data_IF_511579714283
#
_entry.id   IF_511579714283
#
_cell.length_a   1.000
_cell.length_b   1.000
_cell.length_c   1.000
_cell.angle_alpha   90.00
_cell.angle_beta   90.00
_cell.angle_gamma   90.00
#
_symmetry.space_group_name_H-M   'P 1'
#
loop_
_entity.id
_entity.type
_entity.pdbx_description
1 polymer ?
#
# COMPACT_ATOMS: atom_id res chain seq x y z
N UNK A 1 14.86 9.54 -5.39
CA UNK A 1 15.53 8.94 -4.29
C UNK A 1 14.70 9.93 -3.24
N UNK A 2 14.02 9.45 -2.36
CA UNK A 2 13.74 10.17 -0.96
C UNK A 2 14.10 9.63 -0.04
N UNK A 3 14.91 10.43 0.87
CA UNK A 3 15.25 9.94 1.87
C UNK A 3 14.84 10.31 3.24
N UNK A 4 14.54 9.97 4.55
CA UNK A 4 14.01 10.34 5.61
C UNK A 4 15.02 10.04 6.97
N UNK A 5 15.20 11.17 7.63
CA UNK A 5 16.24 11.24 8.69
C UNK A 5 15.58 11.54 9.86
N UNK A 6 15.05 10.78 11.02
CA UNK A 6 14.45 11.21 12.22
C UNK A 6 13.52 11.89 12.19
N UNK A 7 12.58 11.78 10.84
CA UNK A 7 11.40 12.90 10.96
C UNK A 7 10.41 12.55 12.04
N UNK A 8 10.08 13.73 12.62
CA UNK A 8 9.08 13.53 13.41
C UNK A 8 8.00 14.49 13.75
N UNK A 9 6.83 14.76 13.50
CA UNK A 9 5.66 15.80 13.84
C UNK A 9 4.51 15.49 14.97
N UNK A 10 4.46 16.56 16.18
CA UNK A 10 3.79 16.55 17.01
C UNK A 10 3.26 18.17 17.05
N UNK A 11 1.63 17.69 17.08
CA UNK A 11 0.76 18.53 17.11
C UNK A 11 0.38 18.46 18.62
N UNK A 12 0.92 19.58 19.05
CA UNK A 12 0.48 19.37 20.57
C UNK A 12 1.21 18.71 21.49
N UNK A 13 0.40 17.77 21.94
CA UNK A 13 0.70 16.85 22.60
C UNK A 13 0.56 15.45 21.83
N UNK A 14 0.17 15.49 20.92
CA UNK A 14 -0.23 14.24 19.89
C UNK A 14 0.84 14.05 19.05
N UNK A 15 1.89 13.07 18.90
CA UNK A 15 2.64 12.78 17.89
C UNK A 15 2.20 12.05 16.75
N UNK A 16 2.53 12.54 15.58
CA UNK A 16 1.45 11.77 14.82
C UNK A 16 3.00 11.01 14.01
N UNK A 17 3.98 11.32 14.04
CA UNK A 17 5.25 10.58 13.11
C UNK A 17 6.39 10.70 14.60
N UNK A 18 6.75 9.98 14.36
CA UNK A 18 7.96 9.75 15.31
C UNK A 18 9.32 8.85 14.55
N UNK A 19 10.35 9.28 14.90
CA UNK A 19 11.51 8.97 14.24
C UNK A 19 11.59 8.12 12.72
N UNK A 20 10.93 8.53 12.15
CA UNK A 20 10.92 7.88 10.72
C UNK A 20 12.13 8.16 9.95
N UNK A 21 12.83 6.65 9.54
CA UNK A 21 14.68 6.70 8.95
C UNK A 21 14.05 5.98 7.46
N UNK A 22 14.07 6.22 6.89
CA UNK A 22 13.71 5.03 5.50
C UNK A 22 14.43 6.09 4.27
N UNK A 23 14.72 5.33 3.31
CA UNK A 23 15.02 5.48 1.32
C UNK A 23 13.69 5.16 0.57
N UNK A 24 13.75 5.67 -0.38
CA UNK A 24 12.93 5.28 -0.73
C UNK A 24 13.68 5.37 -2.42
N UNK A 25 14.00 4.12 -3.10
CA UNK A 25 14.72 4.43 -4.54
C UNK A 25 13.50 4.39 -5.84
N UNK A 26 14.68 4.88 -6.48
CA UNK A 26 14.19 5.02 -7.80
C UNK A 26 13.85 3.47 -8.56
N UNK A 27 13.20 3.72 -9.72
CA UNK A 27 12.59 2.47 -10.66
C UNK A 27 11.73 1.50 -9.91
N UNK A 28 11.16 1.78 -8.76
CA UNK A 28 9.91 0.68 -7.78
C UNK A 28 9.25 1.54 -7.45
N UNK A 29 8.07 0.71 -7.35
CA UNK A 29 6.87 1.73 -6.60
C UNK A 29 6.93 0.55 -5.20
N UNK A 30 7.10 1.98 -4.31
CA UNK A 30 7.20 2.17 -2.70
C UNK A 30 5.72 2.08 -2.25
N UNK A 31 4.91 0.94 -1.62
CA UNK A 31 3.80 1.04 -0.81
C UNK A 31 4.05 1.57 0.29
N UNK A 32 3.22 2.40 1.36
CA UNK A 32 3.04 3.26 2.33
C UNK A 32 1.88 2.77 3.04
N UNK A 33 2.05 1.39 4.09
CA UNK A 33 0.64 1.13 4.62
C UNK A 33 0.53 1.36 5.93
N UNK A 34 -0.70 1.25 5.91
CA UNK A 34 -1.01 1.75 7.66
C UNK A 34 -2.41 1.80 7.60
N UNK A 35 -3.03 1.71 9.21
CA UNK A 35 -4.58 2.21 9.40
C UNK A 35 -4.29 4.24 9.41
N UNK A 36 -6.05 4.19 8.94
CA UNK A 36 -5.91 5.16 9.17
C UNK A 36 -5.63 6.15 10.58
N UNK A 37 -4.83 7.31 10.25
CA UNK A 37 -4.30 8.19 11.67
C UNK A 37 -2.73 7.41 11.90
N UNK A 38 -2.54 6.53 11.39
CA UNK A 38 -1.20 5.98 11.57
C UNK A 38 -0.13 7.02 11.34
N UNK A 39 0.11 8.07 10.76
CA UNK A 39 0.90 9.22 9.93
C UNK A 39 1.05 9.09 8.39
N UNK A 40 0.68 8.49 7.41
CA UNK A 40 1.16 8.37 6.22
C UNK A 40 0.79 9.99 5.27
N UNK A 41 0.04 10.48 5.38
CA UNK A 41 -0.67 11.74 4.57
C UNK A 41 0.05 12.71 5.49
N UNK A 42 0.53 12.60 6.50
CA UNK A 42 1.24 13.67 7.62
C UNK A 42 2.68 13.73 7.09
N UNK A 43 3.29 12.33 7.10
CA UNK A 43 4.46 11.78 6.42
C UNK A 43 4.78 12.86 4.92
N UNK A 44 3.58 12.35 3.90
CA UNK A 44 3.62 12.75 2.56
C UNK A 44 4.23 14.29 2.66
N UNK A 45 2.88 15.03 3.17
CA UNK A 45 3.13 16.59 3.65
C UNK A 45 4.24 17.00 3.70
N UNK A 46 5.09 16.44 4.71
CA UNK A 46 5.98 17.12 5.32
C UNK A 46 7.32 16.76 3.94
N UNK A 47 7.20 15.82 3.14
CA UNK A 47 8.18 15.13 2.44
C UNK A 47 8.11 16.87 1.42
N UNK A 48 6.95 17.19 1.04
CA UNK A 48 6.66 18.38 -0.08
C UNK A 48 6.10 19.55 0.36
N UNK A 49 7.30 19.52 1.73
CA UNK A 49 7.07 21.09 2.71
C UNK A 49 5.83 21.82 2.85
N UNK A 50 4.51 21.04 2.88
CA UNK A 50 3.27 21.72 3.50
C UNK A 50 3.32 21.56 5.01
N UNK A 51 3.85 20.22 5.62
CA UNK A 51 3.84 20.47 7.20
C UNK A 51 5.71 20.39 7.71
N UNK A 52 5.76 21.71 8.45
CA UNK A 52 6.84 21.83 8.60
C UNK A 52 7.25 20.74 9.65
N UNK A 53 8.23 19.62 9.50
CA UNK A 53 8.99 18.87 10.76
C UNK A 53 8.92 18.91 12.01
N UNK A 54 8.69 18.52 13.31
CA UNK A 54 8.85 19.33 14.35
C UNK A 54 11.13 18.92 14.86
N UNK A 55 11.16 17.73 14.45
CA UNK A 55 12.62 17.25 14.31
C UNK A 55 12.86 16.37 13.19
N UNK A 56 14.38 15.95 12.90
CA UNK A 56 14.52 15.11 11.56
C UNK A 56 14.43 16.40 10.16
N UNK A 57 14.41 15.65 9.35
CA UNK A 57 14.64 16.00 7.78
C UNK A 57 13.44 15.31 6.99
N UNK A 58 13.43 15.40 5.43
CA UNK A 58 12.73 14.80 4.28
C UNK A 58 13.43 15.80 3.35
N UNK A 59 14.27 14.42 2.28
CA UNK A 59 15.19 14.88 1.69
C UNK A 59 14.53 14.47 0.43
N UNK A 60 14.49 15.22 -0.51
CA UNK A 60 14.46 14.79 -2.22
C UNK A 60 15.12 15.01 -2.52
N UNK A 61 15.86 13.94 -3.70
CA UNK A 61 17.46 13.73 -4.14
C UNK A 61 18.35 14.55 -3.25
N UNK A 62 18.12 14.67 -2.26
CA UNK A 62 19.61 15.12 -1.18
C UNK A 62 18.98 16.69 -0.32
N UNK A 63 18.33 16.85 -1.24
CA UNK A 63 17.85 18.14 -1.26
C UNK A 63 16.52 18.70 -0.50
N UNK A 64 15.86 20.05 0.69
CA UNK A 64 14.75 19.61 1.09
C UNK A 64 13.69 20.22 0.11
N UNK A 65 12.38 19.93 0.54
CA UNK A 65 11.91 20.29 -0.69
C UNK A 65 11.62 22.26 -0.91
N UNK A 66 11.84 23.28 0.40
CA UNK A 66 12.50 24.73 -0.42
C UNK A 66 13.29 25.26 -0.55
N UNK A 67 14.34 23.89 -0.91
CA UNK A 67 16.04 24.14 -1.47
C UNK A 67 15.44 24.39 -2.75
N UNK A 68 14.30 23.31 -3.35
CA UNK A 68 14.53 23.00 -5.12
C UNK A 68 14.18 24.32 -5.82
N UNK A 69 14.89 24.43 -6.55
CA UNK A 69 14.30 25.95 -7.81
C UNK A 69 12.78 25.97 -8.50
N UNK A 70 12.77 24.42 -8.47
CA UNK A 70 11.61 24.19 -9.74
C UNK A 70 11.10 22.65 -9.03
N UNK A 71 10.53 22.62 -8.07
CA UNK A 71 9.46 21.67 -7.48
C UNK A 71 8.77 21.25 -8.26
N UNK A 72 8.31 21.83 -9.31
CA UNK A 72 7.31 20.69 -9.99
C UNK A 72 7.95 19.66 -10.94
N UNK A 73 9.36 19.91 -11.63
CA UNK A 73 10.12 19.29 -11.89
C UNK A 73 10.83 18.10 -11.35
N UNK A 74 11.31 18.18 -9.84
CA UNK A 74 11.02 17.28 -9.26
C UNK A 74 10.65 16.83 -8.36
N UNK A 75 9.43 17.03 -7.86
CA UNK A 75 8.90 16.19 -7.24
C UNK A 75 7.12 16.57 -8.03
N UNK A 76 6.12 15.75 -7.99
CA UNK A 76 4.51 15.83 -8.11
C UNK A 76 4.01 14.92 -7.20
N UNK A 77 3.05 15.77 -6.80
CA UNK A 77 2.50 15.21 -5.90
C UNK A 77 0.69 15.28 -5.63
N UNK A 78 0.25 13.89 -5.54
CA UNK A 78 -1.30 13.90 -5.32
C UNK A 78 -1.48 13.53 -3.71
N UNK A 79 -2.33 14.75 -3.43
CA UNK A 79 -2.57 14.35 -1.88
C UNK A 79 -3.87 14.83 -1.77
N UNK A 80 -4.54 15.41 -2.29
CA UNK A 80 -6.49 15.95 -2.74
C UNK A 80 -6.13 15.39 -3.35
N UNK A 81 -7.37 14.87 -4.20
CA UNK A 81 -8.10 14.96 -5.51
C UNK A 81 -8.87 16.49 -5.82
N UNK A 82 -9.65 16.59 -4.71
CA UNK A 82 -10.57 17.40 -4.92
C UNK A 82 -9.91 19.33 -4.51
N UNK A 83 -8.34 19.08 -4.90
CA UNK A 83 -7.44 20.67 -4.82
C UNK A 83 -8.22 21.52 -5.57
N UNK A 84 -8.53 21.33 -7.03
CA UNK A 84 -8.80 22.42 -7.27
C UNK A 84 -9.79 23.34 -7.58
N UNK A 85 -9.90 24.32 -7.83
CA UNK A 85 -10.99 24.87 -7.80
C UNK A 85 -12.35 24.75 -8.42
N UNK A 86 -13.43 24.64 -8.25
CA UNK A 86 -14.26 24.33 -8.34
C UNK A 86 -14.86 24.85 -9.69
N UNK A 87 -15.17 26.32 -9.33
CA UNK A 87 -15.88 26.82 -10.96
C UNK A 87 -13.73 26.83 -12.24
N UNK A 88 -12.98 26.85 -11.98
CA UNK A 88 -12.15 26.18 -12.95
C UNK A 88 -12.13 25.17 -13.75
N UNK A 89 -11.58 25.16 -15.26
CA UNK A 89 -11.89 24.39 -16.15
C UNK A 89 -10.20 23.27 -15.68
N UNK A 90 -10.33 22.02 -16.17
CA UNK A 90 -9.29 21.15 -15.90
C UNK A 90 -8.18 21.59 -16.67
N UNK A 91 -8.57 22.11 -18.25
CA UNK A 91 -7.24 23.13 -18.78
C UNK A 91 -6.82 23.91 -18.41
N UNK A 92 -7.54 25.30 -17.37
CA UNK A 92 -7.32 26.36 -17.21
C UNK A 92 -6.75 26.26 -15.87
N UNK A 93 -7.01 25.26 -14.83
CA UNK A 93 -6.47 24.51 -13.71
C UNK A 93 -4.61 24.31 -14.38
N UNK A 94 -4.55 23.49 -15.14
CA UNK A 94 -3.02 22.75 -15.08
C UNK A 94 -2.47 24.38 -15.89
N UNK A 95 -2.85 24.90 -16.50
CA UNK A 95 -2.22 25.88 -17.45
C UNK A 95 -2.19 26.90 -16.45
N UNK A 96 -2.37 27.50 -15.43
CA UNK A 96 -2.52 28.04 -14.35
C UNK A 96 -1.13 27.47 -13.85
N UNK A 97 -0.86 26.25 -12.99
CA UNK A 97 0.16 25.32 -12.71
C UNK A 97 1.59 25.49 -13.95
N UNK A 98 1.04 25.09 -15.11
CA UNK A 98 2.32 25.46 -15.80
C UNK A 98 2.75 26.88 -15.84
N UNK A 99 2.01 27.75 -16.35
CA UNK A 99 2.43 29.02 -16.17
C UNK A 99 3.56 30.05 -15.30
N UNK A 100 3.06 29.37 -14.13
CA UNK A 100 3.67 29.69 -12.74
C UNK A 100 4.97 29.01 -12.46
N UNK A 101 5.20 27.80 -12.97
CA UNK A 101 6.49 27.00 -12.94
C UNK A 101 7.47 27.15 -14.12
N UNK A 102 7.35 28.05 -15.15
CA UNK A 102 7.77 27.79 -16.25
C UNK A 102 7.56 26.53 -17.65
N UNK A 103 6.96 26.32 -17.22
CA UNK A 103 6.72 24.89 -17.73
C UNK A 103 5.71 25.02 -19.19
N UNK A 104 6.21 24.97 -20.47
CA UNK A 104 5.30 24.98 -21.81
C UNK A 104 3.89 24.65 -21.77
N UNK A 105 2.94 25.61 -22.87
CA UNK A 105 1.70 25.26 -22.36
C UNK A 105 1.38 23.26 -23.07
N UNK A 106 1.95 23.37 -23.99
CA UNK A 106 2.00 22.16 -24.56
C UNK A 106 1.44 20.98 -23.73
N UNK A 107 2.56 21.20 -22.62
CA UNK A 107 2.30 19.71 -21.22
C UNK A 107 1.39 19.72 -20.91
N UNK A 108 0.19 20.75 -20.85
CA UNK A 108 -1.08 20.43 -20.68
C UNK A 108 -1.78 19.79 -21.12
N UNK A 109 -1.80 19.62 -22.91
CA UNK A 109 -2.32 18.62 -23.41
C UNK A 109 -1.67 17.61 -23.52
N UNK A 110 -0.82 17.40 -23.51
CA UNK A 110 0.35 15.68 -22.85
C UNK A 110 -0.55 15.15 -22.03
N UNK A 111 -0.46 15.84 -20.64
CA UNK A 111 -0.65 15.05 -19.80
C UNK A 111 -2.45 15.05 -19.10
N UNK A 112 -3.10 15.99 -19.90
CA UNK A 112 -4.59 15.70 -20.22
C UNK A 112 -4.89 14.69 -20.78
N UNK A 113 -4.23 14.47 -22.26
CA UNK A 113 -4.20 12.86 -22.69
C UNK A 113 -3.71 11.60 -22.02
N UNK A 114 -2.46 11.71 -21.73
CA UNK A 114 -1.96 10.87 -20.52
C UNK A 114 -3.26 10.64 -19.37
N UNK A 115 -3.72 11.23 -18.85
CA UNK A 115 -4.59 10.76 -17.79
C UNK A 115 -6.01 10.65 -18.38
N UNK A 116 -6.25 10.35 -19.42
CA UNK A 116 -7.46 10.54 -20.49
C UNK A 116 -8.66 11.47 -20.24
N UNK A 117 -8.55 12.65 -19.79
CA UNK A 117 -9.30 14.12 -19.67
C UNK A 117 -9.36 14.70 -21.29
N UNK A 118 -9.05 14.83 -22.31
CA UNK A 118 -9.09 15.64 -23.05
C UNK A 118 -9.92 15.84 -23.27
N UNK A 119 -11.02 15.37 -23.51
CA UNK A 119 -12.42 15.40 -24.31
C UNK A 119 -13.78 16.21 -23.27
N UNK A 120 -13.01 16.03 -21.77
CA UNK A 120 -13.71 16.83 -20.83
C UNK A 120 -12.63 18.44 -20.17
N UNK A 121 -11.58 18.49 -21.15
CA UNK A 121 -10.49 19.32 -20.29
C UNK A 121 -11.36 20.96 -20.33
N UNK A 122 -12.01 21.04 -20.71
CA UNK A 122 -12.95 22.57 -20.84
C UNK A 122 -14.11 22.42 -19.73
N UNK A 123 -14.67 21.53 -18.98
CA UNK A 123 -15.23 21.19 -17.95
C UNK A 123 -15.00 21.96 -16.97
N UNK A 124 -15.75 22.63 -16.27
CA UNK A 124 -15.27 23.09 -14.66
C UNK A 124 -14.80 21.50 -14.02
N UNK A 125 -14.29 21.86 -12.90
CA UNK A 125 -13.50 20.67 -12.05
C UNK A 125 -14.70 20.67 -11.16
N UNK A 126 -15.60 21.32 -10.39
CA UNK A 126 -16.89 21.21 -9.89
C UNK A 126 -18.28 20.36 -10.34
N UNK A 127 -17.59 19.84 -11.60
CA UNK A 127 -18.52 19.08 -12.12
C UNK A 127 -17.73 17.45 -12.62
N UNK A 128 -16.79 17.46 -11.93
CA UNK A 128 -15.78 15.87 -12.15
C UNK A 128 -16.40 14.92 -10.80
N UNK A 129 -16.56 13.63 -11.50
CA UNK A 129 -16.78 12.58 -10.42
C UNK A 129 -15.42 13.07 -9.54
N UNK A 130 -15.38 11.89 -8.65
CA UNK A 130 -14.51 11.44 -7.82
C UNK A 130 -12.95 10.99 -8.64
N UNK A 131 -13.28 9.61 -9.38
CA UNK A 131 -12.35 9.55 -10.67
C UNK A 131 -11.81 10.28 -11.39
N UNK A 132 -12.69 11.41 -11.70
CA UNK A 132 -11.93 12.36 -13.02
C UNK A 132 -11.17 13.69 -12.23
N UNK A 133 -11.47 13.82 -10.69
CA UNK A 133 -10.95 14.24 -10.24
C UNK A 133 -9.42 14.40 -9.38
N UNK A 134 -9.33 12.80 -9.37
CA UNK A 134 -8.34 12.10 -9.49
C UNK A 134 -7.37 11.56 -10.66
N UNK A 135 -7.73 11.29 -11.81
CA UNK A 135 -7.11 11.50 -12.98
C UNK A 135 -6.38 13.22 -13.26
N UNK A 136 -7.25 14.09 -12.84
CA UNK A 136 -6.80 15.58 -12.98
C UNK A 136 -5.30 16.10 -12.38
N UNK A 137 -6.12 15.22 -10.43
CA UNK A 137 -4.63 15.48 -9.81
C UNK A 137 -3.30 14.76 -10.84
N UNK A 138 -3.54 13.55 -11.04
CA UNK A 138 -2.79 12.75 -11.47
C UNK A 138 -1.65 13.70 -12.53
N UNK A 139 -2.89 14.12 -13.38
CA UNK A 139 -2.42 15.14 -14.30
C UNK A 139 -1.61 16.28 -13.71
N UNK A 140 -1.99 16.70 -12.88
CA UNK A 140 -0.90 17.92 -11.93
C UNK A 140 0.15 17.82 -11.70
N UNK A 141 0.43 16.32 -11.14
CA UNK A 141 1.66 15.55 -10.43
C UNK A 141 2.47 15.09 -11.86
N UNK A 142 2.24 14.93 -12.80
CA UNK A 142 3.10 14.67 -14.10
C UNK A 142 3.06 16.16 -14.61
N UNK A 143 2.76 17.15 -14.69
CA UNK A 143 2.85 18.07 -15.67
C UNK A 143 4.43 18.49 -15.52
N UNK A 144 5.40 18.43 -14.59
CA UNK A 144 6.70 18.98 -14.53
C UNK A 144 7.52 17.96 -15.24
N UNK A 145 6.88 16.59 -15.49
CA UNK A 145 7.68 15.83 -15.63
C UNK A 145 9.13 15.18 -14.51
N UNK A 146 7.91 14.90 -13.32
CA UNK A 146 9.20 15.17 -11.85
C UNK A 146 9.97 13.44 -11.93
N UNK A 147 10.94 13.49 -11.35
CA UNK A 147 11.66 12.45 -11.18
C UNK A 147 10.97 11.11 -9.79
N UNK A 148 10.16 12.22 -8.97
CA UNK A 148 9.80 11.76 -8.09
C UNK A 148 8.09 11.92 -8.09
N UNK A 149 7.52 11.22 -7.61
CA UNK A 149 6.04 10.99 -7.59
C UNK A 149 5.53 10.39 -5.93
N UNK A 150 4.26 11.28 -5.62
CA UNK A 150 3.74 10.82 -4.33
C UNK A 150 2.04 10.88 -4.50
N UNK A 151 2.05 9.48 -4.18
CA UNK A 151 -0.04 9.40 -4.25
C UNK A 151 -0.38 9.02 -3.10
N UNK A 152 -0.68 9.92 -2.26
CA UNK A 152 -1.78 9.86 -1.12
C UNK A 152 -3.25 9.03 -1.47
N UNK A 153 -3.52 7.82 -1.32
CA UNK A 153 -4.65 7.16 -1.25
C UNK A 153 -5.47 7.29 -2.90
N UNK A 154 -4.97 6.99 -3.83
CA UNK A 154 -4.95 7.35 -5.42
C UNK A 154 -6.12 6.54 -5.93
N UNK A 155 -6.48 5.38 -5.22
CA UNK A 155 -7.08 4.64 -5.54
C UNK A 155 -8.97 4.75 -5.20
N UNK A 156 -8.72 5.66 -4.35
CA UNK A 156 -9.89 5.71 -3.34
C UNK A 156 -10.95 6.53 -4.08
N UNK A 157 -12.12 5.65 -3.91
CA UNK A 157 -13.49 5.95 -4.85
C UNK A 157 -13.61 6.12 -6.22
N UNK A 158 -12.34 5.24 -6.65
CA UNK A 158 -12.77 4.46 -8.05
C UNK A 158 -13.22 3.46 -8.24
N UNK A 159 -13.71 3.50 -9.57
CA UNK A 159 -14.24 2.16 -10.06
C UNK A 159 -12.94 0.89 -10.20
N UNK A 160 -13.12 -0.09 -10.65
CA UNK A 160 -12.34 -1.11 -11.27
C UNK A 160 -11.51 -0.79 -11.90
N UNK A 161 -11.77 -0.26 -13.41
CA UNK A 161 -10.72 0.31 -14.47
C UNK A 161 -9.68 1.51 -14.15
N UNK A 162 -10.54 2.38 -13.33
CA UNK A 162 -9.64 3.42 -12.64
C UNK A 162 -8.69 2.87 -11.62
N UNK A 163 -9.21 1.52 -10.80
CA UNK A 163 -8.37 0.80 -10.16
C UNK A 163 -6.50 0.84 -11.11
N UNK A 164 -7.47 -0.05 -11.77
CA UNK A 164 -6.16 -0.62 -13.02
C UNK A 164 -5.84 0.23 -13.62
N UNK A 165 -6.20 1.45 -13.93
CA UNK A 165 -5.39 2.70 -14.80
C UNK A 165 -3.95 3.23 -13.84
N UNK A 166 -4.51 3.59 -12.40
CA UNK A 166 -3.82 4.08 -11.51
C UNK A 166 -2.73 3.12 -11.28
N UNK A 167 -3.03 1.89 -11.25
CA UNK A 167 -1.88 0.80 -10.88
C UNK A 167 -0.86 0.71 -11.89
N UNK A 168 -1.49 0.84 -13.54
CA UNK A 168 -0.71 0.81 -14.83
C UNK A 168 0.30 1.82 -14.56
N UNK A 169 -0.48 3.58 -14.42
CA UNK A 169 0.41 4.47 -14.76
C UNK A 169 1.70 4.39 -13.85
N UNK A 170 1.58 4.08 -12.15
CA UNK A 170 2.39 4.31 -11.50
C UNK A 170 3.37 3.15 -12.18
N UNK A 171 3.06 1.65 -12.33
CA UNK A 171 4.00 0.52 -12.89
C UNK A 171 4.94 1.25 -13.50
N UNK A 172 4.34 1.91 -14.74
CA UNK A 172 5.08 2.68 -16.15
C UNK A 172 5.86 3.83 -16.19
N UNK A 173 5.67 4.31 -14.47
CA UNK A 173 6.67 5.50 -14.09
C UNK A 173 7.55 4.93 -13.72
N UNK A 174 7.49 3.82 -12.56
CA UNK A 174 8.21 3.06 -12.02
C UNK A 174 9.66 2.36 -12.75
N UNK A 175 8.85 2.09 -14.16
CA UNK A 175 9.85 1.29 -14.70
C UNK A 175 10.62 2.19 -16.02
N UNK A 176 10.26 3.78 -16.11
CA UNK A 176 10.71 4.73 -16.56
C UNK A 176 11.96 4.62 -15.48
N UNK A 177 12.15 4.95 -14.64
CA UNK A 177 13.20 4.77 -13.22
C UNK A 177 13.20 6.03 -12.39
N UNK A 178 11.25 6.30 -12.87
CA UNK A 178 11.02 7.08 -11.33
C UNK A 178 10.98 6.64 -10.13
N UNK A 179 10.89 7.31 -9.02
CA UNK A 179 10.58 7.16 -7.61
C UNK A 179 9.31 7.36 -7.45
N UNK A 180 8.76 6.19 -7.24
CA UNK A 180 6.78 6.23 -6.69
C UNK A 180 6.98 6.27 -5.54
N UNK A 181 6.33 6.77 -4.59
CA UNK A 181 5.59 6.44 -3.47
C UNK A 181 4.24 6.55 -2.97
N UNK A 182 3.70 5.20 -2.59
CA UNK A 182 2.16 5.91 -2.41
C UNK A 182 1.32 5.26 -1.42
N UNK A 183 0.85 5.93 -0.55
CA UNK A 183 0.14 5.36 0.36
C UNK A 183 -1.33 4.47 -0.08
N UNK A 184 -1.75 3.56 0.95
CA UNK A 184 -2.93 3.10 0.99
C UNK A 184 -3.28 2.51 1.97
N UNK A 185 -4.78 2.05 2.14
CA UNK A 185 -4.67 1.35 3.39
C UNK A 185 -5.83 -0.12 2.88
N UNK A 186 -5.51 -0.29 1.49
CA UNK A 186 -5.83 -1.25 0.87
C UNK A 186 -4.73 -2.51 0.32
N UNK A 187 -4.24 -3.22 1.31
CA UNK A 187 -3.86 -4.00 1.18
C UNK A 187 -3.93 -5.30 -0.28
N UNK A 188 -4.79 -5.73 -0.80
CA UNK A 188 -5.26 -6.04 -1.45
C UNK A 188 -4.29 -5.19 -3.33
N UNK A 189 -4.79 -3.57 -3.61
CA UNK A 189 -4.27 -2.99 -4.27
C UNK A 189 -3.05 -3.14 -4.17
N UNK A 190 -2.20 -3.07 -2.92
CA UNK A 190 -0.61 -2.99 -2.99
C UNK A 190 0.12 -4.00 -3.28
N UNK A 191 -0.42 -5.43 -2.61
CA UNK A 191 -0.15 -6.77 -3.45
C UNK A 191 0.18 -6.64 -5.24
N UNK A 192 -0.79 -6.27 -5.57
CA UNK A 192 -0.76 -6.09 -7.04
C UNK A 192 0.27 -5.12 -7.59
N UNK A 193 0.46 -3.68 -6.67
CA UNK A 193 1.26 -2.77 -7.20
C UNK A 193 2.60 -2.15 -6.37
N UNK A 194 3.06 -2.83 -5.45
CA UNK A 194 3.69 -2.39 -4.96
C UNK A 194 5.19 -3.17 -5.25
N UNK A 195 6.23 -3.11 -5.26
CA UNK A 195 7.52 -3.69 -5.04
C UNK A 195 8.35 -3.91 -3.73
N UNK A 196 7.97 -3.07 -3.24
CA UNK A 196 8.49 -2.87 -1.63
C UNK A 196 7.58 -2.08 -0.84
N UNK A 197 7.59 -2.48 0.44
CA UNK A 197 6.81 -2.06 1.64
C UNK A 197 7.55 -1.33 2.83
N UNK A 198 6.59 -0.16 3.02
CA UNK A 198 6.65 0.26 3.93
C UNK A 198 5.59 0.52 5.31
N UNK A 199 5.90 -0.44 6.61
CA UNK A 199 4.45 -0.26 6.90
C UNK A 199 4.41 0.34 8.34
N UNK A 200 3.70 1.51 8.55
CA UNK A 200 3.61 2.36 9.36
C UNK A 200 2.22 2.16 10.67
N UNK A 201 2.69 1.79 11.94
CA UNK A 201 1.94 1.96 12.97
C UNK A 201 2.45 2.92 13.74
N UNK A 202 1.06 3.77 14.74
CA UNK A 202 1.44 4.66 15.75
C UNK A 202 2.49 5.66 15.37
N UNK A 203 2.84 6.37 14.02
CA UNK A 203 3.43 6.76 13.74
C UNK A 203 4.67 6.36 13.67
N UNK A 204 4.91 5.29 13.32
CA UNK A 204 6.26 4.37 13.38
C UNK A 204 5.82 3.62 12.51
N UNK A 205 7.67 3.27 12.40
CA UNK A 205 7.90 2.09 10.83
C UNK A 205 8.13 0.89 11.49
N UNK A 206 6.96 -0.07 11.13
CA UNK A 206 6.96 -1.75 12.10
C UNK A 206 8.06 -2.22 10.61
N UNK A 207 7.24 -2.29 9.52
CA UNK A 207 8.59 -3.00 8.81
C UNK A 207 8.59 -2.20 7.43
N UNK A 208 10.10 -2.56 7.09
CA UNK A 208 10.60 -1.88 5.59
C UNK A 208 11.51 -3.19 4.33
N UNK A 209 10.40 -3.55 3.41
CA UNK A 209 11.23 -4.69 2.96
C UNK A 209 10.13 -5.01 1.41
N UNK A 210 11.12 -5.61 0.79
CA UNK A 210 10.08 -6.25 -0.33
C UNK A 210 8.95 -6.79 0.15
N UNK A 211 7.87 -6.74 -1.00
CA UNK A 211 6.83 -7.45 -1.00
C UNK A 211 6.57 -8.42 -0.37
N UNK A 212 7.12 -9.37 -1.44
CA UNK A 212 7.66 -10.53 -1.59
C UNK A 212 8.42 -11.28 -0.14
N UNK A 213 8.87 -10.10 0.81
CA UNK A 213 9.67 -10.88 1.59
C UNK A 213 8.93 -10.99 2.70
N UNK A 214 7.80 -9.59 2.96
CA UNK A 214 6.83 -9.46 3.98
C UNK A 214 5.49 -10.91 4.15
N UNK A 215 5.38 -10.92 2.64
CA UNK A 215 4.46 -11.97 2.41
C UNK A 215 5.03 -13.50 3.07
N UNK A 216 6.02 -13.76 2.40
CA UNK A 216 6.75 -14.84 2.88
C UNK A 216 7.30 -15.58 4.51
N UNK A 217 7.31 -14.11 5.00
CA UNK A 217 7.93 -14.16 6.07
C UNK A 217 6.42 -13.96 7.23
N UNK A 218 5.00 -14.44 6.65
CA UNK A 218 3.59 -14.67 7.42
C UNK A 218 3.77 -16.05 7.76
N UNK A 219 3.39 -16.43 8.42
CA UNK A 219 3.13 -17.36 9.53
C UNK A 219 2.34 -18.41 8.77
N UNK A 220 1.29 -17.95 8.12
CA UNK A 220 0.41 -18.25 7.24
C UNK A 220 0.94 -19.08 5.82
N UNK A 221 2.08 -18.67 5.75
CA UNK A 221 2.21 -19.10 4.22
C UNK A 221 2.59 -21.04 4.35
N UNK A 222 1.83 -21.61 3.88
CA UNK A 222 1.83 -22.90 4.06
C UNK A 222 1.94 -24.05 2.77
N UNK A 223 2.27 -25.00 2.53
CA UNK A 223 2.36 -26.15 1.72
C UNK A 223 1.16 -26.73 1.72
N UNK A 224 0.12 -26.73 0.98
CA UNK A 224 -1.38 -27.62 1.32
C UNK A 224 -1.00 -28.83 0.67
N UNK A 225 -1.01 -29.92 1.46
CA UNK A 225 -1.25 -31.36 0.80
C UNK A 225 -2.29 -32.11 0.76
N UNK A 226 -3.11 -32.86 -0.36
CA UNK A 226 -4.24 -33.59 -0.49
C UNK A 226 -3.73 -35.26 -0.30
N UNK A 227 -4.10 -35.51 0.74
CA UNK A 227 -3.84 -36.93 0.09
C UNK A 227 -5.09 -37.98 0.85
N UNK A 228 -5.12 -39.04 0.30
CA UNK A 228 -6.14 -40.22 0.82
C UNK A 228 -5.72 -40.64 2.67
N UNK A 229 -4.27 -40.19 2.71
CA UNK A 229 -3.96 -41.01 3.97
C UNK A 229 -3.34 -40.09 4.57
N UNK A 230 -4.18 -38.96 5.76
CA UNK A 230 -3.58 -37.52 5.47
C UNK A 230 -3.13 -37.77 7.19
N UNK A 231 -3.45 -38.55 8.21
CA UNK A 231 -3.08 -39.20 9.67
C UNK A 231 -1.93 -39.55 9.25
N UNK A 232 -1.63 -40.71 8.51
CA UNK A 232 -0.14 -40.97 8.11
C UNK A 232 0.92 -39.83 7.65
N UNK A 233 0.86 -38.83 6.89
CA UNK A 233 1.82 -38.45 6.44
C UNK A 233 1.64 -37.16 7.38
N UNK A 234 0.46 -36.63 8.18
CA UNK A 234 1.07 -35.90 9.10
C UNK A 234 1.68 -36.13 10.33
N UNK A 235 1.99 -37.41 10.78
CA UNK A 235 2.31 -37.88 11.78
C UNK A 235 4.22 -37.71 11.60
N UNK A 236 4.32 -38.09 10.22
CA UNK A 236 5.49 -38.25 9.40
C UNK A 236 6.21 -36.50 9.32
N UNK A 237 5.04 -35.56 8.71
CA UNK A 237 5.44 -34.70 8.82
C UNK A 237 5.96 -33.82 10.54
N UNK A 238 5.08 -34.04 11.30
CA UNK A 238 5.65 -33.89 12.82
C UNK A 238 6.69 -34.77 13.29
N UNK A 239 7.27 -35.70 13.15
CA UNK A 239 8.38 -36.09 13.34
C UNK A 239 9.79 -35.31 12.98
N UNK A 240 9.20 -34.74 11.93
CA UNK A 240 10.66 -34.23 11.06
C UNK A 240 10.63 -33.14 11.40
N UNK A 241 9.64 -32.48 12.62
CA UNK A 241 9.83 -31.42 13.11
C UNK A 241 9.07 -29.52 12.41
N UNK A 242 8.30 -30.06 11.05
CA UNK A 242 7.35 -29.30 10.65
C UNK A 242 6.16 -29.31 11.24
N UNK A 243 5.46 -28.23 11.29
CA UNK A 243 3.99 -27.81 11.82
C UNK A 243 2.98 -27.63 11.36
N UNK A 244 2.06 -28.71 11.24
CA UNK A 244 0.51 -29.06 10.70
C UNK A 244 -0.21 -28.53 11.19
N UNK A 245 -1.24 -27.90 10.21
CA UNK A 245 -2.25 -27.27 10.29
C UNK A 245 -3.69 -28.39 9.90
N UNK A 246 -4.54 -27.91 10.19
CA UNK A 246 -6.11 -28.34 9.98
C UNK A 246 -6.39 -27.74 8.50
N UNK A 247 -6.37 -28.15 7.85
CA UNK A 247 -6.79 -27.46 6.22
C UNK A 247 -8.06 -26.75 6.50
N UNK A 248 -8.10 -24.78 6.10
CA UNK A 248 -9.06 -23.73 6.31
C UNK A 248 -10.43 -24.47 5.75
N UNK A 249 -10.59 -25.31 4.84
CA UNK A 249 -11.97 -25.55 4.02
C UNK A 249 -12.94 -27.22 4.71
N UNK A 250 -12.38 -27.37 5.77
CA UNK A 250 -12.25 -28.87 7.25
C UNK A 250 -12.44 -30.12 6.15
N UNK A 251 -11.87 -30.20 5.02
CA UNK A 251 -11.55 -31.11 3.74
C UNK A 251 -10.78 -32.05 5.05
N UNK A 252 -11.51 -32.89 5.02
CA UNK A 252 -10.48 -34.29 6.03
C UNK A 252 -9.20 -35.16 5.78
N UNK A 253 -8.84 -34.60 3.85
CA UNK A 253 -7.66 -35.22 2.88
C UNK A 253 -7.16 -34.03 2.91
N UNK A 254 -6.91 -33.10 3.35
CA UNK A 254 -6.33 -31.62 3.45
C UNK A 254 -5.40 -31.34 4.78
N UNK A 255 -4.02 -31.14 4.57
CA UNK A 255 -3.25 -30.98 5.08
C UNK A 255 -2.57 -29.63 5.11
N UNK A 256 -2.35 -28.09 6.05
CA UNK A 256 -1.65 -27.37 5.95
C UNK A 256 -0.17 -27.43 6.14
N UNK A 257 1.14 -27.77 5.53
CA UNK A 257 2.30 -27.42 6.66
C UNK A 257 3.28 -26.54 6.49
N UNK A 258 3.16 -25.79 7.73
CA UNK A 258 4.02 -24.45 7.93
C UNK A 258 5.46 -24.66 8.12
N UNK A 259 6.40 -23.81 7.18
CA UNK A 259 7.82 -24.32 7.09
C UNK A 259 8.55 -24.98 6.36
N UNK A 260 8.00 -25.92 5.83
CA UNK A 260 8.56 -27.08 4.86
C UNK A 260 8.28 -26.27 3.21
N UNK A 261 9.47 -26.96 1.99
CA UNK A 261 9.32 -26.47 0.80
C UNK A 261 8.56 -27.92 0.40
N UNK A 262 8.34 -27.45 -1.00
CA UNK A 262 6.82 -28.52 -1.55
C UNK A 262 7.84 -30.19 -2.34
N UNK A 263 9.19 -29.72 -2.09
CA UNK A 263 10.48 -30.69 -2.42
C UNK A 263 10.79 -32.01 -1.34
N UNK A 264 10.92 -30.78 0.38
CA UNK A 264 10.92 -31.58 1.35
C UNK A 264 9.72 -32.50 1.47
N UNK A 265 8.68 -32.00 1.62
CA UNK A 265 7.44 -32.87 2.06
C UNK A 265 6.71 -33.50 0.70
N UNK A 266 7.39 -33.34 -0.64
CA UNK A 266 7.25 -34.82 -1.47
C UNK A 266 8.25 -35.88 -1.38
N UNK A 267 9.25 -35.74 -0.84
CA UNK A 267 10.45 -36.61 -0.98
C UNK A 267 10.20 -37.43 0.46
N UNK A 268 9.31 -36.66 1.61
CA UNK A 268 9.19 -37.72 2.44
C UNK A 268 7.52 -38.47 2.58
N UNK A 269 6.63 -37.91 1.68
CA UNK A 269 5.04 -38.48 1.63
C UNK A 269 5.93 -39.98 0.58
N UNK A 270 6.63 -39.68 -0.37
CA UNK A 270 7.57 -40.68 -1.60
C UNK A 270 8.20 -41.85 -0.35
N UNK A 271 8.85 -41.65 0.47
CA UNK A 271 10.13 -42.09 1.46
C UNK A 271 8.69 -42.77 1.98
N UNK A 272 7.83 -42.69 2.85
CA UNK A 272 6.49 -43.24 3.37
C UNK A 272 5.02 -43.60 2.33
N UNK A 273 5.60 -43.71 1.26
CA UNK A 273 5.11 -44.42 0.39
C UNK A 273 3.25 -43.82 0.52
N UNK A 274 3.41 -42.38 0.89
CA UNK A 274 2.35 -41.89 0.90
C UNK A 274 1.66 -41.07 -0.04
N UNK A 275 0.68 -41.84 -0.80
CA UNK A 275 0.28 -40.64 -2.38
C UNK A 275 -0.52 -39.28 -1.75
N UNK A 276 0.00 -38.64 -2.93
CA UNK A 276 -0.10 -37.37 -2.46
C UNK A 276 -1.28 -37.01 -4.08
N UNK A 277 -2.42 -36.22 -3.83
CA UNK A 277 -3.56 -35.97 -4.78
C UNK A 277 -2.91 -34.48 -5.18
N UNK A 278 -2.71 -33.68 -4.66
CA UNK A 278 -2.17 -32.56 -4.15
C UNK A 278 -1.31 -31.96 -3.87
N UNK A 279 -0.45 -31.01 -4.02
CA UNK A 279 1.22 -30.57 -2.98
C UNK A 279 1.13 -29.37 -4.49
N UNK A 280 0.76 -27.90 -3.38
CA UNK A 280 0.47 -26.78 -3.95
C UNK A 280 1.14 -25.63 -2.81
N UNK A 281 1.93 -24.68 -2.98
CA UNK A 281 2.29 -23.51 -2.12
C UNK A 281 1.28 -22.67 -2.13
N UNK A 282 0.57 -22.41 -1.06
CA UNK A 282 -0.20 -21.40 -0.30
C UNK A 282 0.05 -20.57 0.31
N UNK A 283 0.54 -19.26 -0.54
CA UNK A 283 0.81 -17.79 0.38
C UNK A 283 -0.03 -17.41 0.57
N UNK A 284 0.41 -16.94 1.66
CA UNK A 284 -0.35 -16.01 2.43
C UNK A 284 -0.77 -15.02 1.77
N UNK A 285 -2.08 -14.20 2.06
CA UNK A 285 -2.61 -12.82 1.80
C UNK A 285 -1.50 -11.77 2.00
N UNK A 286 -1.22 -10.07 1.28
CA UNK A 286 -0.18 -9.28 2.43
C UNK A 286 -1.57 -9.32 2.89
N UNK A 287 -2.80 -8.90 3.20
CA UNK A 287 -3.55 -8.36 4.64
C UNK A 287 -3.22 -9.60 5.42
N UNK A 288 -3.28 -11.02 5.31
CA UNK A 288 -2.59 -11.85 6.32
C UNK A 288 -0.87 -11.63 7.28
N UNK A 289 -0.81 -11.07 6.54
CA UNK A 289 0.71 -11.26 6.67
C UNK A 289 1.13 -9.92 6.88
N UNK A 290 0.08 -8.29 7.00
CA UNK A 290 -0.07 -7.74 7.51
C UNK A 290 -0.56 -7.60 8.94
N UNK A 291 -1.92 -8.01 8.99
CA UNK A 291 -2.26 -9.33 10.35
C UNK A 291 -1.31 -9.04 11.48
N UNK A 292 -0.29 -10.17 10.91
CA UNK A 292 0.36 -10.51 11.64
C UNK A 292 1.60 -9.64 12.22
N UNK A 293 2.11 -8.76 11.33
CA UNK A 293 3.20 -7.87 11.93
C UNK A 293 2.35 -6.60 12.79
N UNK A 294 0.97 -6.16 12.95
CA UNK A 294 0.72 -4.67 12.97
C UNK A 294 -0.12 -5.31 14.27
N UNK A 295 -0.38 -6.96 14.85
CA UNK A 295 -1.19 -7.52 16.38
C UNK A 295 -0.92 -6.97 17.54
N UNK A 296 0.53 -6.57 17.36
CA UNK A 296 1.39 -6.12 18.70
C UNK A 296 0.75 -4.55 18.78
N UNK A 297 0.47 -3.88 17.44
CA UNK A 297 1.02 -2.16 16.98
C UNK A 297 -0.71 -1.52 17.10
N UNK A 298 -1.74 -2.50 16.81
CA UNK A 298 -2.93 -1.50 16.71
C UNK A 298 -3.44 -1.11 17.98
N UNK A 299 -4.23 -0.17 18.39
CA UNK A 299 -4.15 0.27 19.31
C UNK A 299 -6.19 -0.18 19.81
N UNK A 300 -6.36 0.08 18.35
CA UNK A 300 -8.24 -0.29 18.00
C UNK A 300 -8.52 -1.38 17.84
N UNK A 301 -8.33 -2.30 18.92
CA UNK A 301 -8.79 -3.35 19.19
C UNK A 301 -10.69 -2.83 19.07
N UNK A 302 -11.44 -3.28 17.82
CA UNK A 302 -12.95 -3.35 18.26
C UNK A 302 -13.10 -3.69 19.82
N UNK A 303 -14.28 -3.22 20.98
CA UNK A 303 -14.06 -4.17 21.90
C UNK A 303 -15.09 -5.27 21.69
N UNK A 304 -14.41 -6.30 21.53
CA UNK A 304 -15.06 -8.09 21.59
C UNK A 304 -16.50 -7.78 21.62
N UNK A 305 -17.69 -7.90 20.59
CA UNK A 305 -19.13 -8.14 21.22
C UNK A 305 -19.42 -8.83 22.52
N UNK A 306 -19.35 -7.84 23.25
CA UNK A 306 -19.20 -8.51 25.03
C UNK A 306 -20.74 -9.62 24.48
N UNK A 307 -21.00 -10.90 24.93
CA UNK A 307 -21.66 -12.00 25.22
C UNK A 307 -23.03 -10.98 25.74
N UNK A 308 -24.18 -11.11 24.80
CA UNK A 308 -25.35 -11.00 25.14
C UNK A 308 -25.49 -12.29 25.60
N UNK A 309 -25.82 -12.10 27.28
CA UNK A 309 -25.77 -13.30 27.74
C UNK A 309 -27.47 -12.83 28.45
N UNK A 310 -28.45 -13.83 27.80
CA UNK A 310 -29.40 -13.84 27.95
C UNK A 310 -29.73 -13.81 29.55
N UNK A 311 -30.53 -12.49 29.59
CA UNK A 311 -31.05 -11.98 31.27
C UNK A 311 -32.38 -13.07 31.44
N UNK A 312 -32.60 -13.87 32.35
CA UNK A 312 -33.58 -15.02 32.53
C UNK A 312 -34.55 -13.98 32.97
N UNK A 313 -35.64 -14.32 32.19
CA UNK A 313 -37.59 -14.14 32.53
C UNK A 313 -38.06 -14.22 34.16
N UNK A 314 -38.19 -13.16 34.44
CA UNK A 314 -38.72 -13.52 35.74
C UNK A 314 -40.72 -12.98 35.28
N UNK A 315 -40.97 -13.78 35.46
CA UNK A 315 -42.62 -13.99 35.71
C UNK A 315 -43.23 -13.23 37.01
N UNK A 316 -43.82 -12.92 37.41
CA UNK A 316 -45.40 -12.56 38.03
C UNK A 316 -45.11 -11.26 38.42
N UNK A 317 -46.68 -10.87 38.08
CA UNK A 317 -47.84 -10.72 38.74
C UNK A 317 -49.20 -9.88 38.12
#
# INVERSE_FOLDING_TARGET
MITLDRLTKRYGDKTAVSDLSFEIKPGKVTGFLGPNGAGKSTTMRMIVGLDAPTSGRALLRGKRYEELRHPLREVGALLDARAGHPGRSAYHHLLGMARSNGIPASRVAEVLETVGLTEVAKKRIGSFSLGMGQRLGSAAALLGDPKVLLFDEPVNGLDPDGVRWVRELMRSLAAEGRTIFVSSHLMSEMQETADHLLVIGRGKIIADAPIEEVIAGSSLTAVRVRTPQPDVLRRQLLESGLRVEPGADSAPDELLVVGGTLEEIGDLAFHHRVPIHELSMRKASLEQAYMELTAASVEYGSPALAQVTEAPDHQKA
#
